data_IF_709990887563
#
_entry.id   IF_709990887563
#
_cell.length_a   1.000
_cell.length_b   1.000
_cell.length_c   1.000
_cell.angle_alpha   90.00
_cell.angle_beta   90.00
_cell.angle_gamma   90.00
#
_symmetry.space_group_name_H-M   'P 1'
#
loop_
_entity.id
_entity.type
_entity.pdbx_description
1 polymer ?
#
# COMPACT_ATOMS: atom_id res chain seq x y z
N UNK A 1 -17.93 25.13 -13.83
CA UNK A 1 -16.68 25.43 -13.45
C UNK A 1 -15.77 25.87 -15.16
N UNK A 2 -15.14 26.34 -15.53
CA UNK A 2 -13.79 26.48 -16.05
C UNK A 2 -12.58 25.44 -15.82
N UNK A 3 -12.60 24.20 -15.80
CA UNK A 3 -11.89 23.36 -16.08
C UNK A 3 -11.34 23.10 -17.57
N UNK A 4 -9.71 23.00 -17.19
CA UNK A 4 -8.62 22.89 -18.46
C UNK A 4 -8.17 21.56 -18.34
N UNK A 5 -8.92 20.87 -19.29
CA UNK A 5 -8.73 19.51 -19.60
C UNK A 5 -6.88 19.40 -19.15
N UNK A 6 -5.79 19.91 -19.74
CA UNK A 6 -4.75 19.57 -19.63
C UNK A 6 -4.32 19.78 -17.99
N UNK A 7 -4.91 20.55 -17.54
CA UNK A 7 -4.82 20.85 -15.61
C UNK A 7 -5.29 19.56 -15.02
N UNK A 8 -6.46 19.43 -15.31
CA UNK A 8 -7.02 17.83 -14.70
C UNK A 8 -6.06 16.81 -15.36
N UNK A 9 -5.48 16.70 -16.48
CA UNK A 9 -4.65 15.57 -16.76
C UNK A 9 -3.36 15.72 -16.21
N UNK A 10 -2.68 16.99 -15.66
CA UNK A 10 -1.54 16.97 -14.69
C UNK A 10 -1.81 16.46 -13.99
N UNK A 11 -2.73 16.95 -12.84
CA UNK A 11 -3.71 16.45 -11.63
C UNK A 11 -3.36 15.00 -11.17
N UNK A 12 -4.56 14.37 -12.31
CA UNK A 12 -4.39 12.45 -12.44
C UNK A 12 -2.94 12.39 -12.54
N UNK A 13 -2.34 12.75 -13.36
CA UNK A 13 -0.45 12.46 -13.19
C UNK A 13 0.07 12.62 -11.80
N UNK A 14 0.02 13.79 -11.43
CA UNK A 14 0.42 13.79 -9.80
C UNK A 14 -0.14 13.15 -8.89
N UNK A 15 -1.28 12.70 -9.33
CA UNK A 15 -1.77 11.34 -8.26
C UNK A 15 -1.19 9.81 -8.77
N UNK A 16 -0.40 10.04 -9.96
CA UNK A 16 0.02 8.70 -10.45
C UNK A 16 -1.02 7.82 -10.88
N UNK A 17 -2.43 8.40 -11.64
CA UNK A 17 -3.01 7.61 -12.06
C UNK A 17 -2.66 7.41 -13.74
N UNK A 18 -2.85 6.21 -13.94
CA UNK A 18 -2.28 5.49 -15.34
C UNK A 18 -3.19 5.59 -16.39
N UNK A 19 -2.34 5.56 -17.81
CA UNK A 19 -3.40 6.25 -18.81
C UNK A 19 -3.75 4.30 -19.95
N UNK A 20 -4.86 4.28 -19.58
CA UNK A 20 -5.58 2.97 -20.03
C UNK A 20 -7.12 2.98 -20.56
N UNK A 21 -6.65 2.51 -21.83
CA UNK A 21 -8.07 2.51 -22.63
C UNK A 21 -9.12 1.84 -22.15
N UNK A 22 -8.71 0.58 -20.67
CA UNK A 22 -9.43 -0.52 -20.61
C UNK A 22 -10.46 0.29 -19.20
N UNK A 23 -9.70 1.07 -18.34
CA UNK A 23 -9.94 1.91 -17.41
C UNK A 23 -10.62 0.69 -16.74
N UNK A 24 -10.25 -0.46 -15.78
CA UNK A 24 -10.87 -1.43 -14.91
C UNK A 24 -10.12 -1.36 -13.47
N UNK A 25 -9.42 -0.80 -13.54
CA UNK A 25 -8.64 -0.65 -11.91
C UNK A 25 -8.62 0.81 -11.75
N UNK A 26 -8.68 0.54 -10.13
CA UNK A 26 -9.09 2.40 -9.31
C UNK A 26 -7.04 2.77 -9.67
N UNK A 27 -7.09 4.13 -10.10
CA UNK A 27 -6.31 4.74 -10.44
C UNK A 27 -5.95 4.62 -11.89
N UNK A 28 -6.83 4.43 -13.24
CA UNK A 28 -6.64 4.56 -14.38
C UNK A 28 -7.45 5.87 -14.71
N UNK A 29 -7.21 5.95 -15.50
CA UNK A 29 -7.87 7.00 -16.63
C UNK A 29 -8.10 7.02 -18.53
N UNK A 30 -8.30 7.27 -18.81
CA UNK A 30 -8.79 7.16 -20.38
C UNK A 30 -9.40 8.80 -21.44
N UNK A 31 -8.39 9.52 -21.65
CA UNK A 31 -8.99 10.50 -22.33
C UNK A 31 -9.02 10.49 -23.69
N UNK A 32 -10.69 10.64 -24.71
CA UNK A 32 -10.67 10.62 -25.54
C UNK A 32 -11.18 11.85 -25.91
N UNK A 33 -11.13 12.62 -27.23
CA UNK A 33 -11.37 13.76 -27.55
C UNK A 33 -12.29 15.12 -26.50
N UNK A 34 -13.09 14.69 -26.15
CA UNK A 34 -14.26 15.74 -25.22
C UNK A 34 -14.55 15.05 -24.13
N UNK A 35 -13.98 13.59 -23.86
CA UNK A 35 -14.82 12.57 -22.63
C UNK A 35 -13.24 12.11 -22.59
N UNK A 36 -13.14 12.24 -20.94
CA UNK A 36 -12.45 11.84 -19.75
C UNK A 36 -13.54 10.57 -18.89
N UNK A 37 -12.69 9.27 -19.41
CA UNK A 37 -13.59 8.24 -17.88
C UNK A 37 -12.31 7.71 -17.19
N UNK A 38 -12.76 7.82 -15.73
CA UNK A 38 -11.59 7.79 -14.62
C UNK A 38 -11.95 6.35 -13.57
N UNK A 39 -11.15 6.01 -13.58
CA UNK A 39 -11.42 4.76 -12.24
C UNK A 39 -11.57 5.69 -11.40
N UNK A 40 -11.94 6.11 -10.01
CA UNK A 40 -11.52 6.97 -9.17
C UNK A 40 -11.11 5.91 -8.17
N UNK A 41 -10.16 6.29 -6.95
CA UNK A 41 -9.94 5.20 -6.07
C UNK A 41 -10.77 5.49 -4.64
N UNK A 42 -11.42 6.66 -4.86
CA UNK A 42 -11.99 7.51 -3.54
C UNK A 42 -11.58 7.48 -2.41
N UNK A 43 -12.27 8.73 -1.82
CA UNK A 43 -11.74 9.28 -0.74
C UNK A 43 -12.66 10.31 -0.41
N UNK A 44 -12.54 10.18 1.17
CA UNK A 44 -13.80 10.56 2.07
C UNK A 44 -15.18 9.77 1.78
N UNK A 45 -16.23 10.85 1.68
CA UNK A 45 -17.51 10.61 0.88
C UNK A 45 -17.78 9.91 -0.66
N UNK A 46 -16.38 10.59 -1.42
CA UNK A 46 -16.21 10.12 -2.71
C UNK A 46 -16.37 8.75 -2.57
N UNK A 47 -17.43 7.62 -3.45
CA UNK A 47 -16.78 6.15 -3.72
C UNK A 47 -16.27 6.13 -4.40
N UNK A 48 -15.17 4.80 -4.63
CA UNK A 48 -14.47 4.08 -5.52
C UNK A 48 -15.48 3.58 -6.66
N UNK A 49 -14.73 4.05 -8.02
CA UNK A 49 -15.83 3.61 -8.90
C UNK A 49 -15.28 4.88 -10.44
N UNK A 50 -16.29 4.03 -11.49
CA UNK A 50 -16.08 4.89 -13.10
C UNK A 50 -16.94 6.20 -13.01
N UNK A 51 -16.19 6.80 -13.33
CA UNK A 51 -16.61 7.67 -13.85
C UNK A 51 -16.58 8.66 -15.50
N UNK A 52 -17.65 9.22 -16.13
CA UNK A 52 -17.13 9.39 -17.34
C UNK A 52 -17.73 11.08 -17.09
N UNK A 53 -16.54 11.76 -17.67
CA UNK A 53 -16.31 13.44 -17.90
C UNK A 53 -16.20 13.69 -19.49
N UNK A 54 -17.27 14.66 -19.31
CA UNK A 54 -17.70 15.23 -20.99
C UNK A 54 -17.96 16.60 -21.07
N UNK A 55 -16.93 17.18 -21.76
CA UNK A 55 -16.08 18.31 -21.69
C UNK A 55 -17.32 19.23 -22.93
N UNK A 56 -17.30 20.76 -22.83
CA UNK A 56 -17.70 21.59 -24.23
C UNK A 56 -16.51 22.72 -24.05
N UNK A 57 -15.23 22.06 -25.22
CA UNK A 57 -14.61 23.16 -25.01
C UNK A 57 -13.64 23.21 -24.08
N UNK A 58 -13.09 24.14 -22.53
CA UNK A 58 -12.86 24.12 -21.43
C UNK A 58 -13.81 23.86 -20.46
N UNK A 59 -14.88 24.09 -20.63
CA UNK A 59 -16.16 23.73 -19.44
C UNK A 59 -16.44 22.33 -19.19
N UNK A 60 -17.06 21.53 -17.91
CA UNK A 60 -17.42 20.10 -17.81
C UNK A 60 -18.99 20.87 -18.21
N UNK A 61 -19.30 19.72 -19.16
CA UNK A 61 -20.88 19.68 -19.55
C UNK A 61 -21.55 18.57 -18.43
N UNK A 62 -20.82 17.33 -18.74
CA UNK A 62 -21.74 16.62 -17.35
C UNK A 62 -20.72 15.43 -17.00
N UNK A 63 -21.22 14.81 -15.73
CA UNK A 63 -20.22 13.97 -14.88
C UNK A 63 -21.51 13.13 -14.78
N UNK A 64 -20.97 11.86 -15.08
CA UNK A 64 -22.19 10.34 -15.19
C UNK A 64 -21.01 9.56 -14.13
N UNK A 65 -21.48 8.82 -13.39
CA UNK A 65 -21.06 7.26 -12.45
C UNK A 65 -21.35 5.77 -13.33
N UNK A 66 -21.07 4.94 -12.89
CA UNK A 66 -20.97 3.50 -13.86
C UNK A 66 -22.06 3.46 -14.41
N UNK A 67 -23.63 3.73 -13.17
CA UNK A 67 -24.58 3.59 -13.48
C UNK A 67 -25.28 5.01 -14.24
N UNK A 68 -25.07 5.58 -14.96
CA UNK A 68 -25.36 6.76 -15.87
C UNK A 68 -25.83 7.74 -15.32
N UNK A 69 -25.72 7.72 -13.71
CA UNK A 69 -26.55 8.94 -13.30
C UNK A 69 -25.27 10.13 -13.37
N UNK A 70 -26.44 11.55 -12.86
CA UNK A 70 -25.55 12.64 -13.16
C UNK A 70 -25.18 13.11 -12.24
N UNK A 71 -23.67 13.24 -11.59
CA UNK A 71 -22.99 13.63 -10.66
C UNK A 71 -22.93 15.09 -10.97
N UNK A 72 -23.18 16.34 -9.65
CA UNK A 72 -22.70 17.34 -9.72
C UNK A 72 -21.06 17.81 -9.62
N UNK A 73 -20.84 17.49 -8.78
CA UNK A 73 -19.24 17.40 -8.77
C UNK A 73 -18.55 15.92 -8.38
N UNK A 74 -17.06 15.67 -8.86
CA UNK A 74 -16.26 14.22 -8.11
C UNK A 74 -15.14 14.92 -7.28
N UNK A 75 -14.77 14.27 -6.23
CA UNK A 75 -13.39 14.68 -5.55
C UNK A 75 -12.47 13.38 -6.11
N UNK A 76 -10.87 13.93 -6.19
CA UNK A 76 -10.08 12.92 -6.16
C UNK A 76 -9.13 13.13 -5.11
N UNK A 77 -8.83 12.17 -4.62
CA UNK A 77 -7.96 11.85 -3.51
C UNK A 77 -6.65 12.68 -3.18
N UNK A 78 -6.17 13.60 -1.83
CA UNK A 78 -5.21 15.03 -2.11
C UNK A 78 -4.19 14.58 -2.46
N UNK A 79 -3.37 15.15 -3.12
CA UNK A 79 -1.96 14.98 -3.76
C UNK A 79 -1.09 14.87 -2.58
N UNK A 80 -0.64 14.18 -2.23
CA UNK A 80 0.39 14.15 -1.29
C UNK A 80 2.12 14.66 -1.81
N UNK A 81 1.95 16.03 -0.74
CA UNK A 81 3.24 17.09 -0.83
C UNK A 81 4.16 16.18 -0.36
N UNK A 82 4.30 15.69 0.84
CA UNK A 82 5.45 15.40 1.36
C UNK A 82 5.06 14.97 2.86
N UNK A 83 5.90 14.62 4.23
CA UNK A 83 5.45 13.79 5.51
C UNK A 83 6.43 14.77 5.82
N UNK A 84 6.25 14.88 7.45
CA UNK A 84 7.49 15.41 8.36
C UNK A 84 7.29 14.13 9.40
N UNK A 85 8.60 13.70 9.06
CA UNK A 85 8.97 12.89 9.68
C UNK A 85 9.66 12.79 11.62
N UNK A 86 9.49 11.77 12.00
CA UNK A 86 10.37 11.25 12.90
C UNK A 86 11.45 10.69 12.11
N UNK A 87 12.78 11.23 13.17
CA UNK A 87 14.48 10.55 13.58
C UNK A 87 14.43 9.54 12.57
N UNK A 88 13.32 8.32 12.58
CA UNK A 88 13.52 7.32 12.25
C UNK A 88 13.54 6.62 10.92
N UNK A 89 13.13 7.79 9.90
CA UNK A 89 12.97 7.28 8.46
C UNK A 89 12.09 5.73 8.25
N UNK A 90 11.12 5.76 9.12
CA UNK A 90 10.34 4.87 8.98
C UNK A 90 9.11 5.33 8.41
N UNK A 91 8.40 4.97 6.81
CA UNK A 91 6.96 5.64 6.88
C UNK A 91 5.75 4.70 7.11
N UNK A 92 4.97 4.93 7.79
CA UNK A 92 4.07 4.31 8.46
C UNK A 92 2.61 4.21 8.07
N UNK A 93 1.43 3.79 7.38
CA UNK A 93 0.00 4.12 7.61
C UNK A 93 -0.27 3.34 8.58
N UNK A 94 -0.59 3.39 9.63
CA UNK A 94 -1.41 2.93 10.80
C UNK A 94 -2.73 2.55 9.94
N UNK A 95 -3.30 1.08 10.18
CA UNK A 95 -4.74 0.75 9.69
C UNK A 95 -5.19 0.32 11.21
N UNK A 96 -6.83 0.62 11.15
CA UNK A 96 -7.42 -0.02 12.42
C UNK A 96 -8.21 -1.30 11.95
N UNK A 97 -8.63 -2.30 12.42
CA UNK A 97 -8.81 -3.24 12.17
C UNK A 97 -10.28 -3.29 11.12
N UNK A 98 -11.34 -2.42 10.81
CA UNK A 98 -12.16 -1.97 9.83
C UNK A 98 -11.59 -1.51 8.80
N UNK A 99 -10.43 -1.13 8.90
CA UNK A 99 -9.82 -0.78 7.67
C UNK A 99 -9.27 -1.89 6.78
N UNK A 100 -9.11 -2.74 7.32
CA UNK A 100 -8.44 -3.88 6.65
C UNK A 100 -9.22 -5.04 6.03
N UNK A 101 -9.13 -5.03 4.66
CA UNK A 101 -9.92 -5.91 3.90
C UNK A 101 -10.03 -7.39 4.06
N UNK A 102 -10.70 -8.50 4.25
CA UNK A 102 -10.70 -9.68 4.34
C UNK A 102 -9.61 -10.46 3.82
N UNK A 103 -10.13 -10.29 2.16
CA UNK A 103 -8.78 -10.89 1.77
C UNK A 103 -7.26 -10.79 1.97
N UNK A 104 -7.32 -9.63 2.26
CA UNK A 104 -5.70 -9.16 2.93
C UNK A 104 -5.59 -10.28 4.32
N UNK A 105 -6.24 -9.90 4.92
CA UNK A 105 -6.44 -11.49 6.14
C UNK A 105 -5.96 -13.00 5.44
N UNK A 106 -6.98 -13.53 4.81
CA UNK A 106 -7.34 -14.30 4.13
C UNK A 106 -6.12 -15.12 3.29
N UNK A 107 -5.30 -14.18 2.77
CA UNK A 107 -3.98 -14.32 2.04
C UNK A 107 -3.11 -14.32 2.95
N UNK A 108 -2.66 -13.63 3.82
CA UNK A 108 -1.70 -13.50 4.63
C UNK A 108 -1.99 -15.04 5.75
N UNK A 109 -2.96 -15.42 6.46
CA UNK A 109 -2.85 -16.67 6.60
C UNK A 109 -3.20 -17.96 5.97
N UNK A 110 -3.14 -17.58 4.33
CA UNK A 110 -3.03 -19.03 3.46
C UNK A 110 -1.73 -19.21 3.21
N UNK A 111 -0.60 -18.09 3.41
CA UNK A 111 0.92 -17.97 2.76
C UNK A 111 2.01 -18.16 4.13
N UNK A 112 1.63 -17.38 5.20
CA UNK A 112 1.98 -17.46 5.82
C UNK A 112 2.26 -18.32 7.43
N UNK A 113 0.80 -18.30 7.59
CA UNK A 113 0.45 -19.18 8.73
C UNK A 113 -1.14 -19.98 9.03
N UNK A 114 -1.83 -20.45 8.33
CA UNK A 114 -2.67 -21.63 7.91
C UNK A 114 -3.16 -21.91 9.19
N UNK A 115 -2.52 -22.35 10.01
CA UNK A 115 -3.01 -22.61 11.52
C UNK A 115 -3.07 -21.62 12.70
N UNK A 116 -2.85 -19.76 12.26
CA UNK A 116 -2.78 -18.74 13.41
C UNK A 116 -3.41 -18.84 14.60
N UNK A 117 -4.97 -19.25 14.00
CA UNK A 117 -5.77 -19.36 15.43
C UNK A 117 -6.03 -20.45 15.89
N UNK A 118 -5.35 -21.41 15.31
CA UNK A 118 -4.97 -22.40 16.53
C UNK A 118 -3.87 -23.16 17.45
N UNK A 119 -3.19 -21.75 17.28
CA UNK A 119 -1.64 -22.50 17.99
C UNK A 119 -1.39 -21.29 19.38
N UNK A 120 -0.90 -21.36 20.14
CA UNK A 120 -0.30 -20.12 21.05
C UNK A 120 0.86 -19.31 20.68
N UNK A 121 1.20 -18.92 19.39
CA UNK A 121 2.42 -18.37 18.96
C UNK A 121 3.85 -19.29 18.42
N UNK A 122 3.38 -20.55 18.79
CA UNK A 122 4.04 -21.40 18.16
C UNK A 122 3.51 -22.66 17.60
N UNK A 123 3.74 -22.89 16.17
CA UNK A 123 3.05 -24.54 15.76
C UNK A 123 4.36 -25.68 15.48
N UNK A 124 3.83 -26.57 16.19
CA UNK A 124 4.75 -27.33 16.04
C UNK A 124 4.26 -28.54 14.58
N UNK A 125 3.19 -28.55 14.46
CA UNK A 125 2.94 -29.13 13.25
C UNK A 125 2.93 -27.86 12.08
N UNK A 126 3.26 -27.04 12.34
CA UNK A 126 3.94 -25.89 10.34
C UNK A 126 5.27 -26.59 10.95
N UNK A 127 6.44 -26.53 12.20
CA UNK A 127 7.57 -26.87 12.23
C UNK A 127 7.95 -28.03 11.65
N UNK A 128 7.14 -29.25 12.24
CA UNK A 128 7.49 -30.39 11.34
C UNK A 128 6.85 -30.84 9.97
N UNK A 129 6.36 -30.08 9.28
CA UNK A 129 5.76 -29.42 8.18
C UNK A 129 7.17 -28.94 7.47
N UNK A 130 7.60 -27.91 7.74
CA UNK A 130 8.88 -27.28 7.19
C UNK A 130 10.05 -28.14 6.98
N UNK A 131 10.22 -29.31 8.52
CA UNK A 131 11.39 -29.73 8.35
C UNK A 131 11.37 -31.18 7.67
N UNK A 132 10.11 -31.67 7.32
CA UNK A 132 9.95 -32.93 5.90
C UNK A 132 9.98 -32.03 4.80
N UNK A 133 9.52 -31.21 4.62
CA UNK A 133 9.56 -30.37 2.98
C UNK A 133 11.20 -30.26 2.92
N UNK A 134 12.12 -29.56 3.57
CA UNK A 134 13.49 -29.33 3.47
C UNK A 134 13.89 -30.36 3.48
N UNK A 135 13.76 -31.48 4.37
CA UNK A 135 14.98 -32.67 4.43
C UNK A 135 14.51 -33.68 2.86
N UNK A 136 13.42 -33.63 2.26
CA UNK A 136 13.09 -33.88 0.71
C UNK A 136 13.95 -32.87 -0.19
N UNK A 137 13.89 -31.58 -0.08
CA UNK A 137 14.23 -30.65 -1.15
C UNK A 137 15.73 -30.51 -1.02
N UNK A 138 16.03 -31.12 -0.19
CA UNK A 138 17.55 -30.75 0.24
C UNK A 138 18.48 -29.09 0.81
N UNK A 139 17.08 -28.67 0.48
CA UNK A 139 17.24 -27.06 0.84
C UNK A 139 16.25 -26.68 1.42
N UNK A 140 16.42 -24.81 2.13
CA UNK A 140 15.64 -24.15 2.85
C UNK A 140 14.25 -23.77 2.05
N UNK A 141 13.11 -24.59 1.59
CA UNK A 141 12.39 -24.02 0.82
C UNK A 141 11.08 -23.87 1.65
N UNK A 142 10.72 -23.87 2.67
CA UNK A 142 9.59 -23.61 3.76
C UNK A 142 10.03 -23.21 5.48
N UNK A 143 9.76 -22.19 5.64
CA UNK A 143 9.81 -21.48 6.84
C UNK A 143 8.97 -22.00 7.75
N UNK A 144 8.92 -22.84 9.05
CA UNK A 144 8.26 -23.35 10.18
C UNK A 144 7.61 -22.15 10.96
N UNK A 145 8.10 -20.53 10.63
CA UNK A 145 8.00 -19.70 11.72
C UNK A 145 6.15 -19.00 11.57
N UNK A 146 5.60 -18.71 12.87
CA UNK A 146 4.35 -17.93 12.69
C UNK A 146 4.13 -16.66 12.89
N UNK A 147 3.11 -16.39 12.28
CA UNK A 147 2.84 -14.63 12.25
C UNK A 147 3.37 -14.10 13.59
N UNK A 148 3.38 -14.82 14.56
CA UNK A 148 3.45 -14.27 16.17
C UNK A 148 5.24 -14.33 16.52
N UNK A 149 5.94 -15.25 16.18
CA UNK A 149 7.50 -15.29 16.01
C UNK A 149 7.89 -14.39 14.67
N UNK A 150 7.47 -14.20 13.82
CA UNK A 150 7.88 -13.05 12.89
C UNK A 150 7.82 -11.39 13.59
N UNK A 151 6.52 -11.47 13.78
CA UNK A 151 6.13 -10.04 14.62
C UNK A 151 7.39 -9.81 15.90
N UNK A 152 7.61 -10.82 16.79
CA UNK A 152 8.17 -11.03 17.65
C UNK A 152 9.81 -10.03 17.40
N UNK A 153 10.10 -11.14 16.17
CA UNK A 153 11.55 -10.88 15.66
C UNK A 153 11.51 -9.79 15.12
N UNK A 154 10.80 -8.51 14.37
CA UNK A 154 10.74 -7.38 13.99
C UNK A 154 10.56 -6.03 15.43
N UNK A 155 9.95 -6.63 16.43
CA UNK A 155 9.59 -5.93 17.64
C UNK A 155 11.17 -5.63 18.62
N UNK A 156 11.91 -7.06 18.75
CA UNK A 156 12.58 -6.99 19.75
C UNK A 156 13.65 -7.89 19.45
N UNK A 157 13.96 -7.69 18.49
CA UNK A 157 15.44 -8.66 17.68
C UNK A 157 16.14 -7.81 16.63
N UNK A 158 17.43 -8.32 16.44
CA UNK A 158 17.93 -7.71 15.72
C UNK A 158 17.79 -8.79 14.34
N UNK A 159 18.86 -8.14 13.33
CA UNK A 159 18.71 -9.31 11.94
C UNK A 159 19.71 -10.81 12.24
N UNK A 160 20.82 -10.53 13.24
CA UNK A 160 21.40 -11.69 13.42
C UNK A 160 20.77 -13.20 14.16
N UNK A 161 21.30 -14.06 12.60
CA UNK A 161 20.38 -15.42 12.89
C UNK A 161 21.56 -16.14 14.10
N UNK A 162 20.89 -16.30 14.62
CA UNK A 162 21.70 -17.24 15.91
C UNK A 162 20.39 -17.88 16.59
N UNK A 163 20.99 -19.69 16.85
CA UNK A 163 19.95 -20.64 17.62
C UNK A 163 19.31 -20.18 19.16
N UNK A 164 20.11 -18.81 19.71
CA UNK A 164 19.90 -18.50 20.93
C UNK A 164 18.62 -17.37 20.56
N UNK A 165 19.04 -16.45 19.62
CA UNK A 165 17.76 -15.43 19.55
C UNK A 165 16.28 -16.26 18.75
N UNK A 166 16.62 -17.44 18.24
CA UNK A 166 15.21 -18.43 17.68
C UNK A 166 14.81 -18.46 19.12
N UNK A 167 15.35 -19.24 19.96
CA UNK A 167 14.55 -19.60 21.16
C UNK A 167 14.00 -18.63 21.85
N UNK A 168 14.53 -17.11 21.72
CA UNK A 168 14.12 -15.98 22.61
C UNK A 168 12.94 -15.74 21.29
N UNK A 169 13.09 -15.70 20.36
CA UNK A 169 11.77 -15.40 19.48
C UNK A 169 10.89 -16.33 20.28
N UNK A 170 10.78 -17.62 20.68
CA UNK A 170 9.76 -18.75 20.87
C UNK A 170 8.72 -17.89 22.18
N UNK A 171 10.16 -17.94 22.73
CA UNK A 171 9.46 -17.59 24.25
C UNK A 171 8.48 -16.14 24.19
N UNK A 172 9.54 -14.88 23.71
CA UNK A 172 8.62 -13.87 23.37
C UNK A 172 7.18 -14.23 22.59
N UNK A 173 7.27 -14.91 21.80
CA UNK A 173 5.97 -15.10 20.94
C UNK A 173 4.67 -15.72 21.44
N UNK A 174 5.23 -16.72 23.16
CA UNK A 174 4.26 -17.26 23.85
C UNK A 174 3.52 -15.70 24.72
N UNK A 175 4.73 -15.02 25.14
CA UNK A 175 4.47 -14.14 26.21
C UNK A 175 3.45 -13.26 25.32
N UNK A 176 3.79 -13.01 24.07
CA UNK A 176 2.64 -12.05 23.31
C UNK A 176 1.38 -12.42 23.38
N UNK A 177 1.25 -13.83 22.77
CA UNK A 177 -0.32 -14.42 22.83
C UNK A 177 -0.82 -14.73 24.07
N UNK A 178 -0.02 -14.72 25.67
CA UNK A 178 -0.79 -14.67 26.56
C UNK A 178 -1.42 -13.53 26.97
N UNK A 179 -1.14 -11.90 26.19
CA UNK A 179 -1.30 -10.58 26.83
C UNK A 179 -2.44 -9.97 25.87
N UNK A 180 -2.15 -10.40 24.21
CA UNK A 180 -2.88 -9.99 23.37
C UNK A 180 -3.84 -10.78 22.61
N UNK A 181 -4.43 -10.49 22.25
CA UNK A 181 -5.67 -11.51 21.01
C UNK A 181 -5.11 -11.71 19.84
N UNK A 182 -5.60 -12.90 19.17
CA UNK A 182 -5.04 -13.06 17.87
C UNK A 182 -5.52 -11.90 16.66
N UNK A 183 -6.39 -10.83 17.13
CA UNK A 183 -6.54 -9.84 16.06
C UNK A 183 -5.47 -9.02 16.38
N UNK A 184 -5.40 -8.71 17.59
CA UNK A 184 -4.29 -7.58 17.90
C UNK A 184 -2.94 -7.98 17.42
N UNK A 185 -2.62 -9.04 17.45
CA UNK A 185 -1.53 -9.73 17.01
C UNK A 185 -1.39 -9.99 15.65
N UNK A 186 -2.22 -9.45 14.86
CA UNK A 186 -2.68 -9.84 13.14
C UNK A 186 -2.72 -8.66 12.74
N UNK A 187 -3.20 -7.49 13.55
CA UNK A 187 -3.51 -6.19 13.12
C UNK A 187 -1.80 -5.80 13.14
N UNK A 188 -0.85 -5.82 14.23
CA UNK A 188 0.25 -5.43 14.42
C UNK A 188 1.16 -5.87 13.80
N UNK A 189 1.22 -7.14 13.45
CA UNK A 189 2.07 -7.51 12.33
C UNK A 189 1.59 -6.74 10.86
N UNK A 190 0.46 -6.99 10.34
CA UNK A 190 -0.16 -5.95 9.39
C UNK A 190 0.82 -4.55 8.89
N UNK A 191 0.55 -3.94 10.41
CA UNK A 191 1.19 -2.80 10.35
C UNK A 191 2.57 -2.72 10.62
N UNK A 192 3.30 -3.92 11.03
CA UNK A 192 4.87 -3.91 11.44
C UNK A 192 5.48 -4.05 9.90
N UNK A 193 4.89 -5.10 9.34
CA UNK A 193 5.95 -5.90 8.29
C UNK A 193 6.63 -5.06 7.64
N UNK A 194 7.93 -5.79 7.16
CA UNK A 194 8.59 -4.94 5.86
C UNK A 194 8.41 -4.85 5.05
N UNK A 195 8.31 -4.28 4.18
CA UNK A 195 7.64 -4.68 2.78
C UNK A 195 9.38 -4.28 1.82
N UNK A 196 9.77 -3.00 1.72
CA UNK A 196 10.48 -2.70 0.94
C UNK A 196 11.79 -1.40 1.80
N UNK A 197 12.54 -1.38 0.63
CA UNK A 197 13.31 0.16 0.71
C UNK A 197 13.43 0.97 0.00
N UNK A 198 12.85 2.47 -0.03
CA UNK A 198 12.66 2.88 -1.01
C UNK A 198 14.08 4.10 -0.97
N UNK A 199 15.26 4.46 -1.38
CA UNK A 199 15.99 5.00 -1.41
C UNK A 199 16.61 4.81 0.39
N UNK A 200 16.78 5.73 1.28
CA UNK A 200 16.89 5.79 2.84
C UNK A 200 15.69 5.71 3.80
N UNK A 201 14.88 5.31 3.06
CA UNK A 201 12.96 5.10 3.65
C UNK A 201 12.82 3.66 3.83
N UNK A 202 12.37 3.02 4.92
CA UNK A 202 12.20 1.12 5.20
C UNK A 202 10.40 1.99 5.12
N UNK A 203 9.17 0.52 4.27
CA UNK A 203 8.21 0.91 4.12
C UNK A 203 7.51 -0.48 5.03
N UNK A 204 7.10 0.30 5.69
CA UNK A 204 6.60 -1.23 6.56
C UNK A 204 4.92 -0.70 6.98
N UNK A 205 4.84 -1.90 7.03
CA UNK A 205 3.11 -2.15 7.25
C UNK A 205 2.47 -2.07 5.63
N UNK A 206 1.32 -2.93 5.19
CA UNK A 206 0.61 -2.91 4.58
C UNK A 206 -0.42 -1.35 4.28
N UNK A 207 -0.62 -0.69 4.62
CA UNK A 207 -1.24 0.55 4.44
C UNK A 207 -0.18 1.42 3.79
N UNK A 208 1.25 1.32 4.08
CA UNK A 208 2.14 2.17 3.62
C UNK A 208 2.47 1.40 2.33
N UNK A 209 2.49 -0.33 1.95
CA UNK A 209 2.94 -0.93 1.04
C UNK A 209 1.84 -0.51 -0.16
N UNK A 210 0.18 -0.12 -0.02
CA UNK A 210 -0.86 0.56 -0.80
C UNK A 210 -0.34 1.79 -1.60
N UNK A 211 -0.16 2.81 -0.48
CA UNK A 211 0.40 3.93 -0.93
C UNK A 211 2.00 3.85 -1.67
N UNK A 212 2.45 2.97 -1.72
CA UNK A 212 4.21 2.96 -1.89
C UNK A 212 4.05 2.35 -3.83
N UNK A 213 3.52 1.28 -3.70
CA UNK A 213 3.28 0.13 -5.06
C UNK A 213 2.28 0.85 -6.20
N UNK A 214 0.71 1.08 -5.19
CA UNK A 214 -0.23 1.71 -6.27
C UNK A 214 -0.93 2.82 -5.99
N UNK A 215 0.05 3.67 -5.06
CA UNK A 215 -0.73 5.27 -4.49
C UNK A 215 -2.11 5.37 -4.50
N UNK A 216 -2.49 3.93 -3.29
CA UNK A 216 -4.15 4.41 -3.00
C UNK A 216 -3.90 3.43 -1.64
N UNK A 217 -5.49 3.52 -1.08
CA UNK A 217 -5.64 3.01 0.58
C UNK A 217 -5.95 1.82 0.09
N UNK A 218 -5.27 0.49 1.47
CA UNK A 218 -5.40 -0.90 0.81
C UNK A 218 -6.77 -1.48 1.14
N UNK A 219 -8.00 -0.50 1.27
CA UNK A 219 -8.79 -1.01 1.04
C UNK A 219 -9.37 -0.80 -0.51
N UNK A 220 -8.70 -0.25 -1.28
CA UNK A 220 -9.46 -0.40 -2.56
C UNK A 220 -8.32 -1.22 -3.62
N UNK A 221 -7.20 -1.68 -3.06
CA UNK A 221 -6.53 -2.68 -3.73
C UNK A 221 -7.28 -4.12 -4.17
N UNK A 222 -6.68 -4.46 -5.61
CA UNK A 222 -7.31 -5.52 -6.19
C UNK A 222 -6.86 -6.84 -5.52
N UNK A 223 -7.59 -7.96 -5.74
CA UNK A 223 -6.97 -9.28 -5.02
C UNK A 223 -5.15 -9.67 -5.94
N UNK A 224 -4.94 -9.15 -6.79
CA UNK A 224 -4.04 -9.61 -7.69
C UNK A 224 -2.55 -8.60 -6.73
N UNK A 225 -3.12 -7.18 -6.32
CA UNK A 225 -2.05 -6.22 -5.66
C UNK A 225 -2.23 -7.02 -4.46
N UNK A 226 -3.21 -7.57 -3.82
CA UNK A 226 -2.91 -7.79 -2.34
C UNK A 226 -2.04 -9.30 -2.14
N UNK A 227 -1.96 -10.02 -3.52
CA UNK A 227 -1.52 -11.02 -3.54
C UNK A 227 0.26 -10.94 -3.85
N UNK A 228 0.37 -9.79 -4.55
CA UNK A 228 1.68 -9.30 -4.97
C UNK A 228 2.54 -8.86 -3.50
N UNK A 229 1.62 -7.97 -2.64
CA UNK A 229 2.28 -7.38 -1.54
C UNK A 229 2.47 -8.89 -0.44
N UNK A 230 1.43 -9.50 -0.37
CA UNK A 230 1.72 -10.12 0.62
C UNK A 230 3.20 -11.72 -0.04
N UNK A 231 2.93 -11.72 -1.13
CA UNK A 231 4.28 -12.22 -2.15
C UNK A 231 5.50 -12.00 -1.83
N UNK A 232 6.06 -9.95 -1.32
CA UNK A 232 6.72 -9.67 -1.43
C UNK A 232 7.61 -10.33 0.10
N UNK A 233 6.74 -10.79 1.12
CA UNK A 233 7.03 -10.88 2.56
C UNK A 233 7.97 -12.24 2.81
N UNK A 234 8.54 -12.78 1.46
CA UNK A 234 9.15 -14.02 1.76
C UNK A 234 10.89 -13.45 0.90
N UNK A 235 10.90 -11.93 0.57
CA UNK A 235 11.97 -11.37 -0.02
C UNK A 235 11.96 -10.34 -0.40
N UNK A 236 11.52 -9.27 0.36
CA UNK A 236 11.56 -7.98 -0.11
C UNK A 236 11.96 -7.31 -1.39
N UNK A 237 13.71 -7.47 -1.26
CA UNK A 237 14.13 -7.31 -2.07
C UNK A 237 14.33 -8.20 -3.32
N UNK A 238 13.89 -9.35 -3.33
CA UNK A 238 13.98 -10.24 -4.51
C UNK A 238 12.50 -10.34 -5.33
N UNK A 239 11.39 -9.57 -4.41
CA UNK A 239 10.34 -10.07 -5.11
C UNK A 239 9.91 -8.38 -5.24
N UNK A 240 10.58 -7.65 -5.36
CA UNK A 240 10.61 -5.76 -5.73
C UNK A 240 9.74 -5.74 -6.97
N UNK A 241 8.63 -5.34 -7.29
CA UNK A 241 7.93 -5.17 -8.57
C UNK A 241 8.42 -4.30 -9.28
N UNK A 242 9.24 -2.83 -8.61
CA UNK A 242 9.87 -1.84 -9.36
C UNK A 242 11.17 -2.30 -10.04
N UNK A 243 12.12 -3.61 -9.28
CA UNK A 243 13.11 -3.97 -9.40
C UNK A 243 13.52 -5.00 -10.00
N UNK A 244 12.67 -6.01 -9.70
CA UNK A 244 12.79 -7.46 -10.51
C UNK A 244 11.16 -8.00 -10.24
N UNK A 245 10.44 -7.20 -11.42
CA UNK A 245 9.01 -7.46 -12.07
C UNK A 245 8.57 -8.99 -12.73
N UNK A 246 9.54 -9.55 -12.91
CA UNK A 246 9.41 -10.63 -13.63
C UNK A 246 9.29 -11.90 -12.18
N UNK A 247 9.97 -11.68 -11.09
CA UNK A 247 10.09 -12.61 -9.81
C UNK A 247 9.01 -12.17 -9.36
N UNK A 248 8.58 -10.86 -9.12
CA UNK A 248 7.05 -10.63 -8.12
C UNK A 248 5.88 -11.03 -9.07
N UNK A 249 5.80 -11.30 -10.56
CA UNK A 249 4.67 -12.04 -10.72
C UNK A 249 4.80 -13.17 -11.20
N UNK A 250 5.89 -13.94 -10.73
CA UNK A 250 6.39 -15.13 -10.45
C UNK A 250 5.54 -15.63 -9.14
N UNK A 251 6.22 -14.81 -8.27
CA UNK A 251 5.54 -14.59 -6.28
C UNK A 251 4.31 -14.69 -6.58
N UNK A 252 3.73 -13.29 -6.90
CA UNK A 252 2.12 -13.17 -6.93
C UNK A 252 1.58 -14.35 -7.57
N UNK A 253 1.99 -14.65 -8.80
CA UNK A 253 0.90 -15.88 -9.06
C UNK A 253 0.91 -17.23 -8.80
N UNK A 254 2.16 -17.51 -7.49
CA UNK A 254 2.11 -18.44 -6.81
C UNK A 254 1.05 -18.05 -5.47
N UNK A 255 0.99 -16.91 -4.93
CA UNK A 255 0.27 -16.84 -3.84
C UNK A 255 -1.27 -16.97 -4.60
N UNK A 256 -1.58 -16.28 -5.11
CA UNK A 256 -2.97 -16.72 -5.71
C UNK A 256 -3.21 -17.84 -6.43
N UNK A 257 -2.41 -18.87 -6.68
CA UNK A 257 -2.87 -20.36 -6.78
C UNK A 257 -3.02 -21.07 -5.02
N UNK A 258 -2.38 -20.29 -4.73
CA UNK A 258 -2.48 -20.88 -2.79
C UNK A 258 -4.03 -20.35 -2.37
N UNK A 259 -4.55 -19.01 -2.52
CA UNK A 259 -5.56 -18.83 -2.20
C UNK A 259 -6.61 -19.73 -2.93
N UNK A 260 -6.43 -19.61 -3.93
CA UNK A 260 -7.32 -20.95 -5.12
C UNK A 260 -7.28 -22.38 -4.35
N UNK A 261 -6.62 -22.86 -4.09
CA UNK A 261 -6.31 -24.24 -3.36
C UNK A 261 -6.66 -23.69 -1.78
N UNK A 262 -6.65 -22.79 -1.07
CA UNK A 262 -7.43 -22.23 -0.08
C UNK A 262 -9.19 -22.02 -0.13
N UNK A 263 -9.61 -22.57 -1.44
CA UNK A 263 -11.41 -21.63 -1.71
C UNK A 263 -11.37 -20.40 -1.32
N UNK A 264 -10.64 -19.69 -1.34
CA UNK A 264 -10.89 -18.40 -1.18
C UNK A 264 -10.93 -17.32 -2.71
N UNK A 265 -10.98 -18.09 -3.64
CA UNK A 265 -11.01 -17.41 -4.89
C UNK A 265 -11.22 -18.47 -5.98
N UNK A 266 -11.76 -18.20 -7.00
CA UNK A 266 -12.24 -19.45 -7.72
C UNK A 266 -11.09 -19.68 -8.95
N UNK A 267 -11.52 -20.99 -9.57
CA UNK A 267 -10.67 -20.72 -10.64
C UNK A 267 -10.66 -19.48 -12.08
N UNK A 268 -11.76 -19.55 -12.58
CA UNK A 268 -12.00 -18.30 -13.13
C UNK A 268 -11.26 -17.03 -12.66
N UNK A 269 -11.39 -16.64 -11.59
CA UNK A 269 -10.84 -15.81 -11.52
C UNK A 269 -9.29 -15.60 -11.05
N UNK A 270 -8.87 -16.81 -10.71
CA UNK A 270 -7.22 -17.09 -10.60
C UNK A 270 -6.68 -17.14 -12.10
N UNK A 271 -7.62 -17.64 -13.46
CA UNK A 271 -7.14 -17.36 -14.65
C UNK A 271 -7.08 -15.52 -15.21
N UNK A 272 -7.98 -15.38 -14.95
CA UNK A 272 -8.09 -13.75 -14.84
C UNK A 272 -6.83 -12.93 -14.36
N UNK A 273 -6.52 -13.26 -13.20
CA UNK A 273 -5.66 -12.37 -12.18
C UNK A 273 -4.60 -12.82 -12.60
N UNK A 274 -4.00 -13.80 -12.81
CA UNK A 274 -2.74 -14.32 -13.43
C UNK A 274 -2.44 -13.48 -14.49
N UNK A 275 -3.14 -13.26 -15.39
CA UNK A 275 -3.13 -12.49 -17.00
C UNK A 275 -2.50 -10.89 -16.45
N UNK A 276 -3.66 -10.31 -15.30
CA UNK A 276 -2.62 -8.75 -15.03
C UNK A 276 -1.37 -8.56 -15.05
N UNK A 277 -1.68 -7.44 -15.73
CA UNK A 277 0.16 -6.38 -15.41
C UNK A 277 0.28 -6.18 -13.88
N UNK A 278 1.28 -6.47 -13.57
CA UNK A 278 1.47 -5.44 -12.01
C UNK A 278 0.78 -4.02 -11.17
N UNK A 279 0.34 -3.38 -12.41
CA UNK A 279 -0.47 -1.60 -12.66
C UNK A 279 0.46 -1.25 -11.39
N UNK A 280 1.89 -1.39 -10.89
CA UNK A 280 2.64 -0.79 -10.21
C UNK A 280 2.74 0.62 -10.42
N UNK A 281 2.73 1.63 -9.67
CA UNK A 281 3.00 2.99 -9.69
C UNK A 281 4.53 3.72 -9.59
N UNK A 282 4.91 3.65 -10.52
CA UNK A 282 6.31 4.50 -9.72
C UNK A 282 6.21 5.51 -8.74
N UNK A 283 6.52 5.14 -7.12
CA UNK A 283 6.50 5.81 -5.96
C UNK A 283 6.66 7.56 -6.46
N UNK A 284 5.67 8.02 -6.69
CA UNK A 284 5.74 9.62 -6.36
C UNK A 284 6.06 9.94 -5.22
N UNK A 285 6.69 9.54 -4.38
CA UNK A 285 7.75 9.75 -2.87
C UNK A 285 9.19 10.35 -3.93
N UNK A 286 8.77 11.98 -4.15
CA UNK A 286 10.48 12.48 -4.01
C UNK A 286 10.57 12.62 -3.02
N UNK A 287 11.62 11.87 -2.50
CA UNK A 287 12.60 12.15 -1.36
C UNK A 287 12.97 13.13 -0.52
N UNK A 288 12.87 14.55 -1.14
CA UNK A 288 13.01 15.64 -1.44
C UNK A 288 11.54 15.98 -1.10
N UNK A 289 11.14 16.83 0.46
CA UNK A 289 10.17 17.80 0.63
C UNK A 289 9.86 18.68 -0.89
N UNK A 290 8.94 18.06 -1.25
CA UNK A 290 7.83 18.84 -2.30
C UNK A 290 7.69 20.37 -1.61
N UNK A 291 8.13 21.33 -2.16
CA UNK A 291 7.85 22.19 -1.33
C UNK A 291 8.55 22.96 0.06
N UNK A 292 9.54 22.89 0.12
CA UNK A 292 10.09 23.14 1.48
C UNK A 292 9.54 24.08 2.58
N UNK A 293 9.41 25.02 1.95
CA UNK A 293 9.31 26.76 2.59
C UNK A 293 7.97 26.46 3.24
N UNK A 294 7.15 25.57 2.86
CA UNK A 294 5.59 25.43 2.77
C UNK A 294 5.38 24.46 3.71
N UNK A 295 6.64 23.42 3.95
CA UNK A 295 6.48 22.14 4.44
C UNK A 295 6.43 23.13 5.98
N UNK A 296 7.60 23.77 6.35
CA UNK A 296 7.78 24.55 7.31
C UNK A 296 7.04 25.78 8.05
N UNK A 297 6.32 26.13 6.80
CA UNK A 297 4.89 26.94 7.24
C UNK A 297 3.70 26.20 8.19
N UNK A 298 3.64 24.74 7.58
CA UNK A 298 2.76 23.69 8.07
C UNK A 298 3.07 23.13 9.48
N UNK A 299 4.84 22.96 9.91
CA UNK A 299 5.24 22.29 10.54
C UNK A 299 4.82 23.58 11.99
N UNK A 300 5.22 24.74 11.72
CA UNK A 300 4.80 25.86 12.96
C UNK A 300 3.67 26.09 12.80
N UNK A 301 2.81 25.79 12.15
CA UNK A 301 1.39 26.24 12.75
C UNK A 301 0.91 24.25 13.16
N UNK A 302 0.99 23.16 12.99
CA UNK A 302 0.85 22.51 14.02
C UNK A 302 2.06 22.43 15.08
N UNK A 303 2.93 23.13 15.79
CA UNK A 303 3.60 22.83 16.83
C UNK A 303 2.84 24.23 17.62
N UNK A 304 1.75 24.74 17.42
CA UNK A 304 0.87 26.17 18.14
C UNK A 304 -0.35 24.80 18.80
N UNK A 305 -0.51 24.20 17.82
CA UNK A 305 -1.43 23.35 18.91
C UNK A 305 -1.29 21.24 19.07
N UNK A 306 -0.32 21.09 19.12
CA UNK A 306 0.65 19.67 19.12
C UNK A 306 2.07 19.90 19.58
N UNK A 307 2.37 19.06 20.32
CA UNK A 307 3.83 18.52 21.58
C UNK A 307 4.52 18.09 20.14
N UNK A 308 5.57 18.60 20.30
CA UNK A 308 6.44 17.52 19.04
C UNK A 308 6.61 16.30 19.51
N UNK A 309 6.29 15.43 20.65
CA UNK A 309 5.69 14.31 21.26
C UNK A 309 4.97 13.97 20.34
N UNK A 310 3.62 14.64 20.19
CA UNK A 310 2.38 13.97 19.61
C UNK A 310 2.50 14.12 18.33
N UNK A 311 3.26 15.20 17.52
CA UNK A 311 3.77 15.23 16.12
C UNK A 311 4.67 13.61 15.65
N UNK A 312 5.39 13.10 16.49
CA UNK A 312 6.27 12.12 16.17
C UNK A 312 5.55 11.02 16.46
N UNK A 313 4.30 10.58 17.14
CA UNK A 313 3.72 9.62 17.44
C UNK A 313 2.30 9.37 17.11
N UNK A 314 1.50 10.49 17.23
CA UNK A 314 -0.28 10.21 16.91
C UNK A 314 0.07 9.97 15.05
N UNK A 315 0.61 9.54 14.00
CA UNK A 315 0.74 8.76 12.84
C UNK A 315 -0.61 10.51 12.06
N UNK A 316 0.01 11.54 12.00
CA UNK A 316 -1.48 12.61 11.86
C UNK A 316 -1.53 13.06 10.05
N UNK A 317 -2.23 12.28 9.70
CA UNK A 317 -2.45 13.20 8.47
C UNK A 317 -3.01 14.94 8.14
N UNK A 318 -2.18 15.23 7.79
CA UNK A 318 -2.22 16.94 7.26
C UNK A 318 -2.80 17.64 6.26
N UNK A 319 -4.36 17.64 6.32
CA UNK A 319 -4.41 18.26 4.63
C UNK A 319 -4.20 20.06 4.84
N UNK A 320 -3.87 20.17 3.46
CA UNK A 320 -3.54 21.69 3.42
C UNK A 320 -4.54 22.45 2.47
N UNK A 321 -5.26 23.31 2.57
CA UNK A 321 -5.18 24.14 0.95
C UNK A 321 -3.98 24.17 0.06
N UNK A 322 -2.85 24.15 -0.06
CA UNK A 322 -1.99 24.14 -1.18
C UNK A 322 -2.50 23.69 -2.54
N UNK A 323 -2.57 24.49 -3.63
CA UNK A 323 -2.89 23.90 -4.90
C UNK A 323 -1.45 23.84 -5.56
N UNK A 324 -0.80 22.37 -6.11
CA UNK A 324 0.14 21.47 -6.31
C UNK A 324 0.61 22.43 -7.68
N UNK A 325 -0.23 22.51 -8.44
CA UNK A 325 -0.34 22.86 -9.83
C UNK A 325 0.16 24.06 -9.97
N UNK A 326 -0.84 25.03 -8.90
CA UNK A 326 -0.06 26.52 -9.28
C UNK A 326 1.42 26.67 -8.56
N UNK A 327 1.50 26.27 -7.34
CA UNK A 327 2.69 26.09 -6.45
C UNK A 327 3.88 26.22 -7.70
N UNK A 328 3.85 25.01 -8.53
CA UNK A 328 4.69 24.10 -9.45
C UNK A 328 4.64 25.31 -10.52
N UNK A 329 3.93 25.90 -11.12
CA UNK A 329 3.48 27.01 -12.04
C UNK A 329 3.89 27.96 -11.50
N UNK A 330 4.22 28.40 -10.14
CA UNK A 330 5.11 29.53 -9.71
C UNK A 330 6.55 29.55 -9.66
N UNK A 331 6.60 28.22 -8.92
CA UNK A 331 7.97 28.07 -9.03
C UNK A 331 9.13 27.58 -10.28
N UNK A 332 8.33 27.27 -11.51
CA UNK A 332 8.71 27.09 -12.60
C UNK A 332 9.42 28.53 -13.54
N UNK A 333 7.95 29.46 -13.10
CA UNK A 333 8.67 31.06 -13.14
C UNK A 333 9.38 32.00 -12.94
N UNK A 334 9.43 31.95 -11.80
CA UNK A 334 10.93 32.32 -10.60
C UNK A 334 12.13 31.54 -11.07
N UNK A 335 12.17 30.33 -11.01
CA UNK A 335 13.63 29.65 -11.66
C UNK A 335 13.73 29.94 -13.12
N UNK A 336 12.80 30.60 -14.67
CA UNK A 336 13.02 31.22 -15.54
C UNK A 336 13.52 32.65 -15.51
N UNK A 337 13.17 33.15 -14.68
CA UNK A 337 13.21 34.88 -14.48
C UNK A 337 14.68 34.60 -13.42
N UNK A 338 15.77 34.16 -13.19
CA UNK A 338 16.73 34.11 -12.29
C UNK A 338 17.85 33.61 -13.33
N UNK A 339 17.47 33.50 -14.69
CA UNK A 339 18.48 32.80 -15.91
C UNK A 339 17.95 34.17 -16.45
#
# INVERSE_FOLDING_TARGET
SKINVDLLKREMEMLSYISDSKTDIPGQFFLNKNKLKVFLRGYQDQPSGIYEITFAGSKVKNIKNQLGISEEFIKFEPISIGGMYPVHMEDRVLLNWPEVPQILVDTILAVEDQDFFNHYGISLKSISRAFLKNVQAGSVEQGGSTITQQLAKSLFFSSEQTLRRKVLEAIASLLIELHYSKQEILLAYINDVFLAQSGRRAIHGFGMGAQHFFGTSIENLTTDQIALLVGMLKGPSLYNPLRNPKNAIQRRNLVLTILNRSNKITDLNLAELKQRDLNVSKPNYRTETKYPAFHDIVRLELQKNFDERELRTRGLAVETNLDPVLQESLENNIKKTKT
#
